data_IF_660402735228
#
_entry.id   IF_660402735228
#
_cell.length_a   1.000
_cell.length_b   1.000
_cell.length_c   1.000
_cell.angle_alpha   90.00
_cell.angle_beta   90.00
_cell.angle_gamma   90.00
#
_symmetry.space_group_name_H-M   'P 1'
#
loop_
_entity.id
_entity.type
_entity.pdbx_description
1 polymer ?
#
# COMPACT_ATOMS: atom_id res chain seq x y z
N UNK A 1 26.87 -19.74 -0.60
CA UNK A 1 26.15 -18.89 -0.98
C UNK A 1 25.06 -19.10 0.16
N UNK A 2 25.25 -18.43 1.47
CA UNK A 2 24.24 -18.50 2.16
C UNK A 2 22.95 -18.07 1.65
N UNK A 3 21.97 -19.24 1.56
CA UNK A 3 20.82 -18.71 1.87
C UNK A 3 20.12 -18.14 2.93
N UNK A 4 19.78 -17.12 2.67
CA UNK A 4 19.22 -15.51 3.74
C UNK A 4 17.89 -16.04 3.58
N UNK A 5 17.09 -16.59 4.85
CA UNK A 5 16.04 -16.99 5.22
C UNK A 5 15.36 -15.93 5.27
N UNK A 6 13.81 -15.57 5.30
CA UNK A 6 13.18 -14.82 4.70
C UNK A 6 13.00 -13.25 5.54
N UNK A 7 12.70 -13.28 6.79
CA UNK A 7 12.57 -12.30 7.32
C UNK A 7 14.16 -11.95 8.43
N UNK A 8 14.91 -12.32 7.84
CA UNK A 8 16.32 -11.98 8.34
C UNK A 8 16.62 -10.83 8.60
N UNK A 9 16.77 -10.05 9.46
CA UNK A 9 16.68 -8.59 9.91
C UNK A 9 15.95 -7.77 10.04
N UNK A 10 14.78 -8.46 9.87
CA UNK A 10 13.40 -7.86 9.44
C UNK A 10 12.46 -7.92 11.12
N UNK A 11 12.87 -9.38 12.12
CA UNK A 11 12.48 -9.47 12.92
C UNK A 11 12.74 -8.94 14.30
N UNK A 12 12.06 -8.87 15.33
CA UNK A 12 12.25 -7.90 16.63
C UNK A 12 11.73 -9.03 17.77
N UNK A 13 12.47 -9.33 18.85
CA UNK A 13 11.44 -9.50 19.85
C UNK A 13 10.60 -8.43 20.11
N UNK A 14 9.43 -9.04 20.47
CA UNK A 14 8.19 -8.02 21.19
C UNK A 14 8.63 -7.40 22.47
N UNK A 15 9.16 -8.18 23.48
CA UNK A 15 9.24 -7.76 24.51
C UNK A 15 10.76 -7.45 25.14
N UNK A 16 11.94 -7.71 24.55
CA UNK A 16 13.28 -6.99 24.64
C UNK A 16 13.57 -5.86 23.54
N UNK A 17 12.91 -5.66 22.19
CA UNK A 17 13.23 -5.51 21.08
C UNK A 17 14.29 -5.48 20.54
N UNK A 18 15.07 -6.48 20.95
CA UNK A 18 16.29 -6.82 20.30
C UNK A 18 15.99 -7.83 19.23
N UNK A 19 16.60 -7.79 17.97
CA UNK A 19 16.62 -8.59 16.68
C UNK A 19 16.58 -10.11 17.29
N UNK A 20 15.57 -10.71 16.06
CA UNK A 20 15.72 -12.20 16.38
C UNK A 20 16.35 -12.38 15.27
N UNK A 21 17.13 -14.03 15.99
CA UNK A 21 18.31 -14.89 14.64
C UNK A 21 17.61 -16.20 14.69
N UNK A 22 17.41 -16.49 13.15
CA UNK A 22 17.03 -17.71 12.72
C UNK A 22 18.07 -19.05 12.88
N UNK A 23 17.17 -20.02 13.25
CA UNK A 23 17.66 -21.37 13.62
C UNK A 23 17.59 -22.22 13.15
N UNK A 24 18.39 -23.12 12.31
CA UNK A 24 18.15 -24.03 11.35
C UNK A 24 17.51 -25.53 11.97
N UNK A 25 17.78 -25.85 13.50
CA UNK A 25 17.21 -26.70 14.04
C UNK A 25 15.82 -26.54 14.36
N UNK A 26 15.34 -25.59 14.55
CA UNK A 26 14.05 -24.66 14.97
C UNK A 26 13.01 -24.50 13.47
N UNK A 27 13.72 -24.11 12.51
CA UNK A 27 13.16 -23.65 10.98
C UNK A 27 12.57 -22.04 11.43
N UNK A 28 13.11 -21.87 12.16
CA UNK A 28 12.28 -20.43 12.93
C UNK A 28 13.31 -19.40 13.43
N UNK A 29 13.16 -18.37 13.82
CA UNK A 29 13.18 -17.15 14.91
C UNK A 29 13.64 -17.54 16.20
N UNK A 30 14.18 -17.10 16.76
CA UNK A 30 14.25 -16.90 18.23
C UNK A 30 14.78 -15.53 18.65
N UNK A 31 14.66 -14.64 20.19
CA UNK A 31 14.62 -13.83 20.29
C UNK A 31 16.52 -13.89 20.66
N UNK A 32 17.30 -12.60 19.74
CA UNK A 32 18.76 -13.12 19.83
C UNK A 32 19.41 -12.95 21.08
N UNK A 33 18.70 -12.02 22.24
CA UNK A 33 19.65 -11.63 23.46
C UNK A 33 18.99 -12.71 24.48
N UNK A 34 17.91 -13.36 24.55
CA UNK A 34 17.72 -14.84 24.98
C UNK A 34 18.55 -15.99 24.34
N UNK A 35 18.89 -15.99 22.72
CA UNK A 35 19.73 -17.08 22.73
C UNK A 35 21.15 -16.90 23.04
N UNK A 36 21.43 -15.17 23.61
CA UNK A 36 23.31 -14.93 23.91
C UNK A 36 23.30 -15.00 25.37
N UNK A 37 22.35 -14.52 26.40
CA UNK A 37 22.55 -14.35 27.83
C UNK A 37 21.25 -15.36 28.75
N UNK A 38 20.68 -15.94 27.86
CA UNK A 38 19.26 -16.67 28.31
C UNK A 38 18.40 -15.96 29.07
N UNK A 39 17.80 -16.66 30.25
CA UNK A 39 16.22 -16.31 30.64
C UNK A 39 16.97 -14.77 31.41
N UNK A 40 17.96 -14.62 31.68
CA UNK A 40 18.24 -13.62 32.50
C UNK A 40 17.77 -12.07 31.41
N UNK A 41 18.27 -12.22 30.19
CA UNK A 41 17.94 -11.12 29.43
C UNK A 41 16.31 -10.47 28.56
N UNK A 42 16.46 -12.29 28.36
CA UNK A 42 14.98 -12.09 27.90
C UNK A 42 13.96 -13.60 28.43
N UNK A 43 12.60 -13.88 28.20
CA UNK A 43 12.40 -15.43 28.03
C UNK A 43 12.62 -15.92 26.97
N UNK A 44 11.71 -16.96 26.68
CA UNK A 44 12.32 -18.06 25.41
C UNK A 44 11.13 -17.73 24.31
N UNK A 45 11.34 -16.42 23.54
CA UNK A 45 10.22 -16.29 22.32
C UNK A 45 10.99 -16.66 21.37
N UNK A 46 10.28 -17.83 20.38
CA UNK A 46 10.75 -18.29 19.39
C UNK A 46 9.29 -18.46 18.22
N UNK A 47 9.41 -18.25 17.25
CA UNK A 47 8.79 -18.54 15.86
C UNK A 47 9.21 -18.69 14.36
N UNK A 48 8.31 -20.01 14.36
CA UNK A 48 8.63 -20.74 13.11
C UNK A 48 8.58 -19.80 11.87
N UNK A 49 9.29 -19.67 10.91
CA UNK A 49 9.03 -19.17 9.83
C UNK A 49 7.71 -19.54 9.20
N UNK A 50 7.17 -20.44 8.50
CA UNK A 50 6.18 -20.93 7.89
C UNK A 50 5.11 -20.18 8.78
N UNK A 51 4.81 -20.28 10.04
CA UNK A 51 3.67 -19.42 11.03
C UNK A 51 3.70 -17.75 10.20
N UNK A 52 4.65 -17.41 10.47
CA UNK A 52 5.43 -15.46 9.78
C UNK A 52 4.61 -15.69 8.61
N UNK A 53 5.00 -16.72 7.72
CA UNK A 53 4.91 -16.39 5.97
C UNK A 53 3.17 -17.06 6.05
N UNK A 54 2.43 -17.47 6.69
CA UNK A 54 1.08 -18.01 6.62
C UNK A 54 0.33 -16.72 6.91
N UNK A 55 1.16 -15.86 8.47
CA UNK A 55 0.04 -15.04 8.42
C UNK A 55 -0.02 -13.93 7.95
N UNK A 56 1.53 -13.67 7.07
CA UNK A 56 1.59 -12.35 6.07
C UNK A 56 0.89 -12.56 5.44
N UNK A 57 0.65 -13.58 4.63
CA UNK A 57 0.14 -14.04 3.45
C UNK A 57 -1.30 -13.75 3.66
N UNK A 58 -2.20 -14.28 4.51
CA UNK A 58 -3.16 -14.37 4.78
C UNK A 58 -3.86 -12.92 4.46
N UNK A 59 -3.01 -11.87 5.49
CA UNK A 59 -3.15 -10.65 5.98
C UNK A 59 -2.86 -9.77 4.18
N UNK A 60 -2.18 -10.13 3.67
CA UNK A 60 -2.09 -9.75 2.08
C UNK A 60 -3.25 -9.86 1.14
N UNK A 61 -3.55 -11.51 1.31
CA UNK A 61 -4.87 -11.63 0.66
C UNK A 61 -6.00 -11.27 1.29
N UNK A 62 -6.52 -10.69 2.60
CA UNK A 62 -7.51 -10.38 2.93
C UNK A 62 -7.49 -8.65 3.19
N UNK A 63 -6.32 -8.18 2.32
CA UNK A 63 -6.05 -6.51 2.08
C UNK A 63 -6.77 -6.40 0.60
N UNK A 64 -6.25 -7.53 -0.01
CA UNK A 64 -6.61 -7.61 -1.56
C UNK A 64 -8.21 -7.85 -1.49
N UNK A 65 -8.46 -8.67 -0.99
CA UNK A 65 -10.31 -9.22 -1.07
C UNK A 65 -11.10 -8.00 -0.08
N UNK A 66 -10.43 -7.13 0.78
CA UNK A 66 -11.25 -5.86 1.04
C UNK A 66 -10.92 -4.57 0.09
N UNK A 67 -9.93 -4.19 -0.81
CA UNK A 67 -10.33 -3.40 -1.58
C UNK A 67 -11.20 -3.54 -2.92
N UNK A 68 -10.72 -5.06 -3.15
CA UNK A 68 -11.92 -5.52 -3.64
C UNK A 68 -13.20 -5.09 -3.66
N UNK A 69 -13.81 -5.83 -2.43
CA UNK A 69 -15.38 -5.92 -2.23
C UNK A 69 -15.56 -4.90 -2.01
N UNK A 70 -14.78 -3.54 -1.52
CA UNK A 70 -15.07 -2.09 -1.29
C UNK A 70 -15.68 -0.95 -2.49
N UNK A 71 -15.27 -2.18 -3.45
CA UNK A 71 -15.37 -1.31 -5.71
C UNK A 71 -14.79 -0.39 -5.45
N UNK A 72 -13.50 -0.30 -4.55
CA UNK A 72 -12.50 0.97 -4.59
C UNK A 72 -12.11 1.49 -6.31
N UNK A 73 -12.20 0.58 -7.13
CA UNK A 73 -12.24 0.58 -8.68
C UNK A 73 -12.97 0.95 -9.12
N UNK A 74 -14.32 0.82 -8.99
CA UNK A 74 -15.52 1.59 -9.64
C UNK A 74 -16.11 2.65 -9.19
N UNK A 75 -15.50 3.00 -7.71
CA UNK A 75 -15.71 4.26 -7.40
C UNK A 75 -14.48 5.42 -7.52
N UNK A 76 -13.27 4.65 -8.01
CA UNK A 76 -12.13 5.41 -9.01
C UNK A 76 -12.67 6.20 -10.14
N UNK A 77 -12.80 4.98 -11.06
CA UNK A 77 -13.55 4.82 -12.41
C UNK A 77 -14.92 6.14 -12.28
N UNK A 78 -15.63 5.93 -11.36
CA UNK A 78 -17.36 6.72 -11.39
C UNK A 78 -16.56 8.32 -10.86
N UNK A 79 -14.84 8.69 -10.13
CA UNK A 79 -14.88 9.70 -9.79
C UNK A 79 -14.06 10.15 -11.17
N UNK A 80 -13.27 9.37 -11.90
CA UNK A 80 -12.53 9.83 -13.14
C UNK A 80 -13.61 10.56 -14.36
N UNK A 81 -14.81 9.71 -14.57
CA UNK A 81 -15.97 9.75 -15.50
C UNK A 81 -16.21 11.45 -15.15
N UNK A 82 -16.93 11.45 -13.91
CA UNK A 82 -17.28 12.77 -13.37
C UNK A 82 -16.32 14.04 -13.84
N UNK A 83 -15.08 13.69 -13.19
CA UNK A 83 -13.96 14.81 -13.42
C UNK A 83 -14.04 15.30 -15.10
N UNK A 84 -13.92 14.19 -15.72
CA UNK A 84 -14.22 14.02 -17.55
C UNK A 84 -14.98 14.72 -18.25
N UNK A 85 -16.35 14.32 -17.80
CA UNK A 85 -17.84 14.99 -18.03
C UNK A 85 -17.81 16.38 -17.43
N UNK A 86 -17.06 16.79 -16.26
CA UNK A 86 -17.24 18.19 -15.66
C UNK A 86 -16.63 18.91 -16.69
N UNK A 87 -15.00 18.67 -16.77
CA UNK A 87 -14.07 19.23 -17.79
C UNK A 87 -14.47 19.39 -18.96
N UNK A 88 -15.30 18.78 -19.87
CA UNK A 88 -15.88 18.99 -21.19
C UNK A 88 -16.99 19.81 -21.10
N UNK A 89 -17.46 19.85 -20.01
CA UNK A 89 -19.04 21.00 -19.95
C UNK A 89 -18.09 22.23 -19.56
N UNK A 90 -17.61 22.26 -18.69
CA UNK A 90 -16.69 23.79 -18.76
C UNK A 90 -16.17 24.26 -20.16
N UNK A 91 -15.10 23.12 -20.68
CA UNK A 91 -14.78 23.19 -21.83
C UNK A 91 -15.77 23.92 -22.95
N UNK A 92 -16.79 22.89 -23.31
CA UNK A 92 -17.92 23.75 -24.06
C UNK A 92 -18.10 25.34 -23.30
N UNK A 93 -18.83 25.61 -22.51
CA UNK A 93 -19.16 26.66 -22.05
C UNK A 93 -17.91 27.87 -21.89
N UNK A 94 -17.08 27.50 -21.98
CA UNK A 94 -15.74 28.19 -22.95
C UNK A 94 -15.78 28.73 -24.35
N UNK A 95 -15.66 27.71 -25.11
CA UNK A 95 -15.61 27.88 -26.15
C UNK A 95 -16.89 28.97 -27.06
N UNK A 96 -18.50 28.04 -26.38
CA UNK A 96 -19.26 28.84 -26.32
C UNK A 96 -19.15 30.48 -26.34
N UNK A 97 -18.97 30.98 -24.58
CA UNK A 97 -18.29 31.99 -24.79
C UNK A 97 -17.76 32.99 -25.57
N UNK A 98 -16.49 32.15 -26.20
CA UNK A 98 -14.79 32.66 -26.97
C UNK A 98 -16.06 33.27 -28.42
N UNK A 99 -16.73 32.05 -29.03
CA UNK A 99 -17.60 32.22 -30.34
C UNK A 99 -18.02 33.72 -30.29
N UNK A 100 -19.38 34.09 -29.31
CA UNK A 100 -19.94 35.38 -28.82
C UNK A 100 -19.13 36.30 -29.12
N UNK A 101 -18.16 36.62 -28.14
CA UNK A 101 -16.99 37.40 -28.33
C UNK A 101 -16.67 37.53 -29.96
N UNK A 102 -15.98 36.62 -30.79
CA UNK A 102 -15.93 37.06 -32.03
C UNK A 102 -16.49 37.29 -32.70
N UNK A 103 -18.17 36.90 -32.55
CA UNK A 103 -18.97 37.35 -33.75
C UNK A 103 -19.56 38.89 -33.34
N UNK A 104 -19.37 38.96 -31.88
CA UNK A 104 -19.86 40.70 -31.62
C UNK A 104 -18.19 41.38 -32.26
N UNK A 105 -17.45 41.08 -31.87
CA UNK A 105 -15.92 41.85 -32.55
C UNK A 105 -16.28 41.99 -33.93
N UNK A 106 -16.73 40.88 -34.92
CA UNK A 106 -16.48 40.70 -36.66
C UNK A 106 -17.70 41.75 -36.77
N UNK A 107 -19.04 41.73 -35.97
CA UNK A 107 -20.09 42.64 -36.25
C UNK A 107 -19.71 44.52 -35.76
N UNK A 108 -18.78 44.57 -35.11
CA UNK A 108 -18.44 45.62 -34.60
C UNK A 108 -17.40 46.47 -35.90
N UNK A 109 -16.67 45.88 -36.78
CA UNK A 109 -15.66 45.98 -37.38
C UNK A 109 -16.63 46.43 -38.93
N UNK A 110 -17.78 45.83 -39.22
CA UNK A 110 -18.49 46.10 -40.25
C UNK A 110 -19.34 46.85 -40.17
N UNK A 111 -19.61 47.91 -39.29
CA UNK A 111 -20.25 49.54 -39.24
C UNK A 111 -19.01 50.34 -38.95
#
# INVERSE_FOLDING_TARGET
MTDTHLFTNHMYCSDCGKGMWYRQNRHGYICGFYAKHGTIACTNHAIKEQDLKNVILRRIKNMAEFIHEQGLESKLRNLDQRHAEHSQEELQEINEKLAGHLEKSVSTFIY
#
